data_IF_015307961586
#
_entry.id   IF_015307961586
#
_cell.length_a   1.000
_cell.length_b   1.000
_cell.length_c   1.000
_cell.angle_alpha   90.00
_cell.angle_beta   90.00
_cell.angle_gamma   90.00
#
_symmetry.space_group_name_H-M   'P 1'
#
loop_
_entity.id
_entity.type
_entity.pdbx_description
1 polymer ?
#
# COMPACT_ATOMS: atom_id res chain seq x y z
N UNK A 1 19.08 12.32 8.67
CA UNK A 1 19.79 11.83 7.47
C UNK A 1 18.74 11.27 6.09
N UNK A 2 19.54 12.07 5.25
CA UNK A 2 18.67 11.60 3.96
C UNK A 2 17.97 9.91 3.78
N UNK A 3 16.98 10.02 3.47
CA UNK A 3 16.56 8.50 3.70
C UNK A 3 16.38 8.32 2.33
N UNK A 4 15.77 6.66 1.45
CA UNK A 4 15.74 6.72 0.45
C UNK A 4 14.25 5.66 0.36
N UNK A 5 13.58 5.71 -0.54
CA UNK A 5 12.29 5.39 -0.72
C UNK A 5 12.20 4.67 -2.07
N UNK A 6 11.58 3.85 -2.30
CA UNK A 6 11.20 3.43 -3.24
C UNK A 6 10.28 3.07 -3.24
N UNK A 7 9.24 3.47 -4.23
CA UNK A 7 7.73 3.84 -4.70
C UNK A 7 7.32 2.98 -5.89
N UNK A 8 6.12 2.08 -5.77
CA UNK A 8 5.67 1.70 -6.72
C UNK A 8 4.37 2.04 -7.35
N UNK A 9 3.89 2.46 -8.74
CA UNK A 9 3.23 3.62 -8.89
C UNK A 9 3.34 5.02 -8.63
N UNK A 10 4.97 4.62 -9.10
CA UNK A 10 5.54 6.25 -9.34
C UNK A 10 5.01 7.42 -10.36
N UNK A 11 4.71 6.59 -11.46
CA UNK A 11 4.27 7.34 -12.45
C UNK A 11 3.13 8.76 -12.33
N UNK A 12 2.44 8.28 -11.37
CA UNK A 12 0.95 8.63 -11.13
C UNK A 12 0.02 9.10 -9.92
N UNK A 13 -0.52 10.02 -9.17
CA UNK A 13 -1.58 9.06 -8.63
C UNK A 13 -0.94 10.20 -7.31
N UNK A 14 -1.39 9.54 -5.95
CA UNK A 14 -0.20 9.02 -4.63
C UNK A 14 1.23 8.55 -5.01
N UNK A 15 1.64 7.90 -5.64
CA UNK A 15 2.98 7.67 -5.71
C UNK A 15 4.31 8.90 -6.09
N UNK A 16 3.36 9.95 -7.33
CA UNK A 16 3.92 11.04 -7.66
C UNK A 16 4.12 11.80 -7.02
N UNK A 17 2.95 12.06 -5.74
CA UNK A 17 2.20 13.17 -5.03
C UNK A 17 3.75 12.68 -3.56
N UNK A 18 3.23 11.19 -3.42
CA UNK A 18 4.44 10.76 -1.99
C UNK A 18 5.84 11.28 -2.26
N UNK A 19 6.57 11.13 -3.44
CA UNK A 19 7.78 11.57 -3.84
C UNK A 19 8.02 12.92 -3.50
N UNK A 20 6.87 13.81 -4.81
CA UNK A 20 7.47 14.97 -4.39
C UNK A 20 7.65 15.37 -2.74
N UNK A 21 6.95 15.25 -2.09
CA UNK A 21 6.81 15.23 -0.59
C UNK A 21 7.86 15.14 0.24
N UNK A 22 8.08 13.92 -0.40
CA UNK A 22 9.69 13.31 0.24
C UNK A 22 11.01 14.18 -0.41
N UNK A 23 10.52 14.50 -1.54
CA UNK A 23 11.97 15.01 -1.92
C UNK A 23 12.33 16.25 -1.24
N UNK A 24 10.96 17.54 -1.02
CA UNK A 24 10.66 18.33 -0.72
C UNK A 24 11.11 18.09 0.83
N UNK A 25 10.94 16.81 1.70
CA UNK A 25 11.51 16.33 2.94
C UNK A 25 12.88 16.34 2.73
N UNK A 26 13.91 16.21 1.19
CA UNK A 26 15.16 16.18 1.59
C UNK A 26 15.72 14.61 1.35
N UNK A 27 14.48 13.75 1.17
CA UNK A 27 14.72 12.45 0.70
C UNK A 27 14.95 11.82 -0.56
N UNK A 28 15.66 11.04 -1.04
CA UNK A 28 16.12 10.40 -2.39
C UNK A 28 15.01 9.62 -2.72
N UNK A 29 14.36 9.73 -3.88
CA UNK A 29 13.23 8.62 -4.33
C UNK A 29 13.88 7.80 -5.60
N UNK A 30 12.90 6.77 -5.29
CA UNK A 30 12.98 5.99 -6.54
C UNK A 30 11.68 5.00 -7.26
N UNK A 31 11.51 5.67 -8.10
CA UNK A 31 10.39 5.28 -8.87
C UNK A 31 10.24 4.07 -10.04
N UNK A 32 8.87 3.09 -9.39
CA UNK A 32 8.84 1.78 -10.08
C UNK A 32 7.39 2.12 -10.56
N UNK A 33 7.50 2.01 -12.20
CA UNK A 33 6.07 1.83 -12.76
C UNK A 33 6.45 1.01 -14.16
N UNK A 34 5.03 0.61 -15.06
CA UNK A 34 5.29 0.30 -16.18
C UNK A 34 5.09 1.54 -17.37
N UNK A 35 4.78 2.67 -16.95
CA UNK A 35 4.55 3.50 -17.77
C UNK A 35 5.43 4.65 -17.77
N UNK A 36 6.30 3.77 -18.88
CA UNK A 36 8.02 4.54 -18.78
C UNK A 36 8.30 6.08 -19.25
N UNK A 37 7.46 6.68 -19.86
CA UNK A 37 7.40 7.87 -20.28
C UNK A 37 6.80 8.80 -19.13
N UNK A 38 5.50 8.54 -18.39
CA UNK A 38 5.31 9.21 -17.41
C UNK A 38 6.30 9.48 -15.72
N UNK A 39 7.06 7.84 -16.03
CA UNK A 39 7.21 7.55 -14.97
C UNK A 39 9.02 7.90 -14.62
N UNK A 40 9.59 8.11 -15.63
CA UNK A 40 10.87 9.31 -16.41
C UNK A 40 10.81 10.85 -15.94
N UNK A 41 9.59 11.17 -16.56
CA UNK A 41 9.17 12.62 -16.52
C UNK A 41 9.39 13.09 -15.26
N UNK A 42 8.81 12.61 -14.31
CA UNK A 42 8.76 12.91 -12.66
C UNK A 42 9.81 12.75 -12.25
N UNK A 43 10.18 11.45 -12.57
CA UNK A 43 12.13 11.16 -11.96
C UNK A 43 12.52 12.12 -12.20
N UNK A 44 12.62 12.82 -13.44
CA UNK A 44 13.90 13.85 -14.12
C UNK A 44 13.29 15.61 -13.37
N UNK A 45 11.89 15.33 -13.31
CA UNK A 45 11.28 16.83 -12.02
C UNK A 45 12.04 16.78 -10.59
N UNK A 46 11.76 15.92 -10.43
CA UNK A 46 12.28 15.49 -8.73
C UNK A 46 13.58 15.15 -8.48
N UNK A 47 14.65 15.53 -9.27
CA UNK A 47 15.83 14.88 -9.26
C UNK A 47 16.03 13.23 -9.35
N UNK A 48 15.07 12.73 -9.14
CA UNK A 48 15.07 11.07 -8.85
C UNK A 48 15.17 9.57 -9.46
N UNK A 49 15.42 8.44 -9.15
CA UNK A 49 15.25 7.44 -10.12
C UNK A 49 14.30 6.44 -10.53
N UNK A 50 14.35 6.30 -12.12
CA UNK A 50 12.63 6.25 -12.14
C UNK A 50 13.48 4.10 -12.54
N UNK A 51 12.71 3.30 -12.69
CA UNK A 51 12.92 1.31 -13.19
C UNK A 51 11.43 1.31 -13.39
N UNK A 52 11.69 1.17 -14.82
CA UNK A 52 10.72 -0.05 -15.28
C UNK A 52 10.47 -1.29 -14.62
N UNK A 53 8.83 -1.48 -14.11
CA UNK A 53 8.68 -2.72 -12.87
C UNK A 53 7.26 -2.71 -13.17
N UNK A 54 6.88 -3.70 -13.75
CA UNK A 54 5.45 -4.70 -13.45
C UNK A 54 5.71 -5.58 -12.16
N UNK A 55 4.97 -4.86 -11.36
CA UNK A 55 4.63 -5.15 -10.06
C UNK A 55 4.22 -6.55 -10.18
N UNK A 56 3.56 -6.91 -11.10
CA UNK A 56 2.67 -8.35 -11.01
C UNK A 56 3.80 -9.43 -11.41
N UNK A 57 4.99 -9.18 -11.84
CA UNK A 57 6.05 -9.68 -12.26
C UNK A 57 7.29 -9.79 -11.20
N UNK A 58 7.19 -11.25 -10.42
CA UNK A 58 8.11 -11.79 -9.26
C UNK A 58 9.92 -11.07 -9.44
N UNK A 59 10.34 -11.39 -10.32
CA UNK A 59 11.48 -11.23 -10.90
C UNK A 59 11.70 -9.67 -11.04
N UNK A 60 11.18 -8.56 -11.98
CA UNK A 60 11.33 -7.67 -12.47
C UNK A 60 11.48 -6.73 -10.71
N UNK A 61 10.09 -7.18 -9.56
CA UNK A 61 10.27 -6.49 -8.57
C UNK A 61 11.50 -6.62 -7.60
N UNK A 62 12.08 -7.89 -7.94
CA UNK A 62 13.32 -8.16 -6.94
C UNK A 62 14.63 -7.55 -7.92
N UNK A 63 14.80 -7.27 -9.32
CA UNK A 63 15.71 -7.07 -10.10
C UNK A 63 15.59 -5.51 -9.60
N UNK A 64 15.06 -4.66 -10.20
CA UNK A 64 14.39 -3.24 -9.62
C UNK A 64 15.00 -3.02 -8.18
N UNK A 65 14.69 -3.48 -7.21
CA UNK A 65 14.85 -3.35 -5.61
C UNK A 65 16.18 -3.39 -5.16
N UNK A 66 17.06 -4.15 -6.47
CA UNK A 66 18.30 -5.09 -5.76
C UNK A 66 19.04 -4.16 -6.85
N UNK A 67 18.51 -2.94 -8.04
CA UNK A 67 19.11 -1.80 -9.11
C UNK A 67 19.17 -1.02 -7.82
N UNK A 68 17.95 -0.97 -7.10
CA UNK A 68 17.88 0.24 -6.39
C UNK A 68 18.84 0.49 -5.26
N UNK A 69 18.96 -0.58 -4.52
CA UNK A 69 19.55 -0.96 -3.63
C UNK A 69 21.15 -0.46 -4.00
N UNK A 70 21.70 -1.12 -4.49
CA UNK A 70 22.79 -0.97 -5.27
C UNK A 70 23.07 0.32 -5.53
N UNK A 71 22.44 1.49 -6.43
CA UNK A 71 22.54 2.60 -6.50
C UNK A 71 22.53 3.30 -5.51
N UNK A 72 21.66 3.67 -4.34
CA UNK A 72 21.74 4.26 -3.45
C UNK A 72 22.24 4.18 -2.16
N UNK A 73 23.00 2.65 -1.71
CA UNK A 73 23.44 2.25 -0.46
C UNK A 73 22.33 1.61 0.50
N UNK A 74 21.46 1.59 0.04
CA UNK A 74 20.03 0.95 0.61
C UNK A 74 18.78 1.52 0.15
N UNK A 75 18.32 1.23 0.89
CA UNK A 75 16.70 1.66 0.87
C UNK A 75 16.01 1.54 2.21
N UNK A 76 15.32 2.68 2.58
CA UNK A 76 14.82 2.87 4.17
C UNK A 76 13.48 2.89 4.49
N UNK A 77 12.66 2.90 3.31
CA UNK A 77 11.42 3.22 2.47
C UNK A 77 10.74 2.74 1.79
N UNK A 78 9.86 2.27 1.60
CA UNK A 78 8.90 1.39 0.89
C UNK A 78 7.21 1.80 0.34
N UNK A 79 7.20 2.14 0.03
CA UNK A 79 5.54 2.91 -0.78
C UNK A 79 5.30 1.64 -1.66
N UNK A 80 4.19 0.41 -1.31
CA UNK A 80 4.01 -0.60 -2.19
C UNK A 80 2.36 -0.15 -2.72
N UNK A 81 2.47 0.88 -3.78
CA UNK A 81 1.24 1.61 -3.89
C UNK A 81 0.72 1.15 -5.33
N UNK A 82 1.50 0.71 -6.04
CA UNK A 82 0.75 0.29 -7.50
C UNK A 82 -0.67 -0.11 -7.02
N UNK A 83 -1.49 0.15 -7.90
CA UNK A 83 -2.60 -0.64 -8.18
C UNK A 83 -4.03 -0.05 -9.21
N UNK A 84 -4.95 -1.33 -9.26
CA UNK A 84 -5.58 -0.95 -10.26
C UNK A 84 -7.50 -0.89 -10.26
N UNK A 85 -8.51 -0.18 -10.54
CA UNK A 85 -9.81 -1.13 -10.32
C UNK A 85 -9.56 -2.25 -11.38
N UNK A 86 -10.45 -3.26 -10.19
CA UNK A 86 -10.62 -4.32 -11.04
C UNK A 86 -11.61 -3.92 -12.32
N UNK A 87 -12.95 -3.27 -12.34
CA UNK A 87 -13.50 -2.89 -13.19
C UNK A 87 -14.69 -4.36 -13.55
N UNK A 88 -14.94 -5.06 -12.52
CA UNK A 88 -14.68 -6.69 -12.81
C UNK A 88 -16.30 -6.20 -11.83
N UNK A 89 -17.13 -7.56 -12.87
CA UNK A 89 -18.72 -8.46 -12.35
C UNK A 89 -18.75 -9.43 -12.50
N UNK A 90 -19.35 -10.42 -11.99
CA UNK A 90 -19.64 -11.30 -11.73
C UNK A 90 -20.50 -11.71 -12.78
N UNK A 91 -20.93 -13.17 -13.38
CA UNK A 91 -21.88 -13.44 -13.89
C UNK A 91 -21.71 -14.07 -15.59
N UNK A 92 -21.94 -13.77 -16.11
CA UNK A 92 -21.64 -14.19 -17.96
C UNK A 92 -20.81 -12.79 -18.36
N UNK A 93 -20.27 -12.40 -18.09
CA UNK A 93 -19.45 -11.26 -18.56
C UNK A 93 -17.85 -11.55 -17.46
N UNK A 94 -17.77 -12.52 -17.01
CA UNK A 94 -16.70 -12.39 -16.16
C UNK A 94 -15.25 -12.77 -17.04
N UNK A 95 -14.77 -11.68 -16.90
CA UNK A 95 -13.53 -11.78 -17.55
C UNK A 95 -12.25 -12.30 -16.53
N UNK A 96 -12.00 -13.46 -17.17
CA UNK A 96 -10.74 -14.17 -16.29
C UNK A 96 -9.50 -13.80 -16.56
N UNK A 97 -8.83 -13.34 -17.56
CA UNK A 97 -7.56 -12.32 -17.97
C UNK A 97 -7.75 -11.11 -16.77
N UNK A 98 -8.97 -10.44 -16.88
CA UNK A 98 -9.00 -8.74 -16.24
C UNK A 98 -8.95 -9.53 -14.60
N UNK A 99 -9.26 -10.45 -14.37
CA UNK A 99 -9.11 -10.93 -12.80
C UNK A 99 -7.67 -11.41 -12.40
N UNK A 100 -6.68 -12.13 -13.38
CA UNK A 100 -5.82 -12.31 -13.19
C UNK A 100 -4.95 -11.26 -12.92
N UNK A 101 -4.88 -10.13 -14.31
CA UNK A 101 -4.51 -9.02 -14.22
C UNK A 101 -4.65 -8.31 -12.60
N UNK A 102 -5.86 -8.03 -12.02
CA UNK A 102 -6.07 -7.43 -10.77
C UNK A 102 -5.36 -7.50 -9.93
N UNK A 103 -5.54 -9.24 -9.30
CA UNK A 103 -4.71 -9.88 -8.47
C UNK A 103 -3.26 -9.88 -8.86
N UNK A 104 -2.73 -9.93 -9.34
CA UNK A 104 -1.18 -9.82 -9.81
C UNK A 104 -0.90 -8.30 -9.20
N UNK A 105 -1.47 -7.04 -9.69
CA UNK A 105 -0.70 -6.14 -9.57
C UNK A 105 -1.76 -6.02 -8.13
N UNK A 106 -2.76 -5.75 -7.77
CA UNK A 106 -3.22 -5.23 -6.72
C UNK A 106 -2.94 -6.00 -4.90
N UNK A 107 -2.95 -7.31 -5.17
CA UNK A 107 -2.00 -8.13 -4.48
C UNK A 107 -0.79 -8.85 -4.24
N UNK A 108 -0.69 -9.81 -5.73
CA UNK A 108 0.72 -10.63 -5.29
C UNK A 108 1.99 -9.21 -5.62
N UNK A 109 1.75 -8.51 -6.40
CA UNK A 109 2.46 -7.26 -6.60
C UNK A 109 2.94 -6.22 -5.04
N UNK A 110 2.03 -6.17 -3.72
CA UNK A 110 2.41 -6.34 -2.59
C UNK A 110 2.88 -7.01 -1.89
N UNK A 111 2.75 -8.55 -1.91
CA UNK A 111 3.21 -9.58 -1.61
C UNK A 111 5.24 -9.50 -1.81
N UNK A 112 5.20 -9.49 -3.03
CA UNK A 112 6.29 -9.27 -3.77
C UNK A 112 7.36 -8.02 -3.42
N UNK A 113 6.33 -6.82 -3.33
CA UNK A 113 7.11 -5.74 -2.61
C UNK A 113 7.89 -6.06 -1.01
N UNK A 114 7.01 -6.47 -0.39
CA UNK A 114 7.13 -6.93 0.78
C UNK A 114 8.72 -8.05 1.07
N UNK A 115 8.18 -8.97 0.27
CA UNK A 115 9.15 -9.98 0.11
C UNK A 115 10.15 -9.57 -0.48
N UNK A 116 10.59 -8.49 -1.25
CA UNK A 116 12.03 -7.72 -1.88
C UNK A 116 12.44 -6.76 -0.50
N UNK A 117 11.40 -6.40 -0.28
CA UNK A 117 12.38 -5.14 0.96
C UNK A 117 12.67 -5.93 2.69
N UNK A 118 12.44 -7.00 2.57
CA UNK A 118 12.54 -7.59 4.19
C UNK A 118 14.32 -7.95 4.17
N UNK A 119 14.83 -8.24 3.01
CA UNK A 119 16.59 -8.73 2.99
C UNK A 119 17.26 -7.16 2.85
N UNK A 120 16.80 -5.96 2.15
CA UNK A 120 17.03 -4.82 2.27
C UNK A 120 16.96 -3.72 3.61
N UNK A 121 15.83 -4.07 4.31
CA UNK A 121 15.79 -3.81 5.35
C UNK A 121 16.28 -3.99 6.42
N UNK A 122 16.30 -5.55 6.40
CA UNK A 122 17.32 -6.54 7.80
C UNK A 122 18.71 -5.86 7.39
N UNK A 123 19.75 -5.57 5.92
CA UNK A 123 20.99 -4.93 5.98
C UNK A 123 21.17 -3.34 6.79
N UNK A 124 19.72 -2.79 6.63
CA UNK A 124 19.86 -1.10 7.28
C UNK A 124 19.73 -1.17 8.72
N UNK A 125 18.97 -2.56 9.36
CA UNK A 125 18.68 -2.87 10.36
C UNK A 125 17.66 -2.04 10.85
N UNK A 126 16.32 -2.21 9.96
CA UNK A 126 15.20 -1.75 10.13
C UNK A 126 14.69 -0.49 8.88
N UNK A 127 13.44 -0.23 8.92
CA UNK A 127 12.35 0.53 7.79
C UNK A 127 10.90 0.65 7.89
N UNK A 128 10.94 1.12 7.27
CA UNK A 128 8.85 1.46 6.88
C UNK A 128 8.41 0.59 5.68
N UNK A 129 7.36 0.03 5.73
CA UNK A 129 6.74 -0.19 4.76
C UNK A 129 5.27 -0.15 4.71
N UNK A 130 4.88 1.15 3.65
CA UNK A 130 3.53 1.45 3.77
C UNK A 130 2.59 0.57 2.32
N UNK A 131 2.11 -0.07 2.72
CA UNK A 131 0.85 -0.27 1.86
C UNK A 131 -0.45 0.21 1.15
N UNK A 132 -0.33 0.65 -0.06
CA UNK A 132 -2.06 0.69 -0.35
C UNK A 132 -2.40 -0.06 -0.43
N UNK A 133 -4.07 0.22 0.94
CA UNK A 133 -4.89 -0.67 0.56
C UNK A 133 -6.23 0.11 0.55
N UNK A 134 -6.96 0.48 0.91
CA UNK A 134 -8.37 1.28 0.58
C UNK A 134 -9.64 1.16 1.57
N UNK A 135 -10.68 2.21 1.87
CA UNK A 135 -11.57 2.09 2.77
C UNK A 135 -12.37 0.79 1.96
N UNK A 136 -12.42 0.18 0.95
CA UNK A 136 -12.96 -0.92 0.02
C UNK A 136 -11.98 -2.19 0.69
N UNK A 137 -11.07 -2.17 1.46
CA UNK A 137 -9.97 -3.12 2.12
C UNK A 137 -10.89 -2.96 3.39
N UNK A 138 -12.11 -2.60 4.30
CA UNK A 138 -12.37 -2.09 5.13
C UNK A 138 -13.87 -2.32 5.67
N UNK A 139 -14.72 -2.30 4.20
CA UNK A 139 -16.17 -2.59 3.87
C UNK A 139 -16.17 -3.23 2.78
N UNK A 140 -17.92 -3.42 2.65
CA UNK A 140 -18.03 -4.21 1.35
C UNK A 140 -17.61 -3.47 0.38
N UNK A 141 -17.36 -3.46 -0.75
CA UNK A 141 -17.53 -2.76 -2.47
C UNK A 141 -18.19 -3.36 -3.09
N UNK A 142 -19.77 -2.92 -3.41
CA UNK A 142 -20.58 -3.63 -4.38
C UNK A 142 -20.03 -3.51 -6.26
N UNK A 143 -19.76 -2.32 -6.19
CA UNK A 143 -19.03 -2.12 -7.33
C UNK A 143 -17.92 -2.93 -7.94
N UNK A 144 -16.96 -2.91 -7.02
CA UNK A 144 -16.09 -3.90 -7.21
C UNK A 144 -15.57 -4.92 -6.89
N UNK A 145 -16.13 -5.47 -7.04
CA UNK A 145 -15.88 -7.03 -5.59
C UNK A 145 -14.11 -7.47 -5.66
N UNK A 146 -13.97 -7.65 -6.57
CA UNK A 146 -12.87 -8.14 -6.76
C UNK A 146 -11.67 -7.32 -6.13
N UNK A 147 -11.79 -5.91 -6.62
CA UNK A 147 -11.12 -4.68 -5.72
C UNK A 147 -10.96 -4.71 -4.47
N UNK A 148 -12.49 -5.16 -3.76
CA UNK A 148 -12.89 -5.05 -2.36
C UNK A 148 -12.03 -6.32 -1.80
N UNK A 149 -11.61 -7.39 -2.53
CA UNK A 149 -11.25 -8.44 -1.80
C UNK A 149 -9.66 -8.33 -1.95
N UNK A 150 -8.95 -7.60 -3.41
CA UNK A 150 -7.38 -7.49 -2.70
C UNK A 150 -7.07 -6.72 -1.75
N UNK A 151 -8.21 -5.81 -2.01
CA UNK A 151 -7.81 -4.63 -0.18
C UNK A 151 -8.02 -4.94 0.55
N UNK A 152 -8.78 -6.09 0.80
CA UNK A 152 -9.28 -6.37 2.52
C UNK A 152 -7.69 -7.79 2.17
N UNK A 153 -7.22 -8.33 1.36
CA UNK A 153 -5.97 -8.98 1.53
C UNK A 153 -4.89 -8.29 1.71
N UNK A 154 -4.83 -7.48 1.13
CA UNK A 154 -3.70 -6.27 1.54
C UNK A 154 -3.74 -5.85 3.66
N UNK A 155 -5.15 -4.96 3.79
CA UNK A 155 -5.45 -5.39 5.04
C UNK A 155 -4.83 -5.97 6.14
N UNK A 156 -5.38 -7.60 5.65
CA UNK A 156 -4.62 -8.71 6.22
C UNK A 156 -3.52 -9.15 6.89
N UNK A 157 -2.80 -8.96 5.43
CA UNK A 157 -1.48 -9.40 5.60
C UNK A 157 -0.54 -8.46 5.96
N UNK A 158 -0.80 -6.42 6.16
CA UNK A 158 -0.32 -6.12 6.93
C UNK A 158 -0.44 -6.28 8.25
N UNK A 159 -1.50 -6.46 8.61
CA UNK A 159 -1.75 -7.08 10.50
C UNK A 159 -1.25 -8.36 10.91
N UNK A 160 -0.91 -9.26 10.06
CA UNK A 160 -0.52 -10.25 10.25
C UNK A 160 1.50 -10.41 10.36
N UNK A 161 1.80 -8.74 9.18
CA UNK A 161 3.30 -8.66 9.26
C UNK A 161 3.79 -7.55 10.17
N UNK A 162 2.86 -6.58 10.81
CA UNK A 162 2.95 -6.04 11.79
C UNK A 162 4.06 -6.13 13.15
N UNK A 163 3.11 -7.41 13.35
CA UNK A 163 3.37 -7.61 14.76
C UNK A 163 5.09 -8.84 14.80
N UNK A 164 5.27 -9.69 13.35
CA UNK A 164 6.03 -10.50 12.89
C UNK A 164 7.14 -9.99 13.17
N UNK A 165 7.46 -8.82 11.88
CA UNK A 165 8.44 -7.84 11.70
C UNK A 165 9.49 -6.58 12.50
N UNK A 166 7.80 -6.59 13.89
CA UNK A 166 8.63 -5.73 14.68
C UNK A 166 10.07 -5.63 15.45
N UNK A 167 10.11 -7.02 15.91
CA UNK A 167 11.39 -7.34 16.21
C UNK A 167 12.70 -7.01 15.75
N UNK A 168 12.58 -6.97 14.27
CA UNK A 168 13.76 -6.14 13.39
C UNK A 168 13.56 -4.81 12.83
N UNK A 169 12.57 -4.35 13.90
CA UNK A 169 12.88 -2.71 13.75
C UNK A 169 11.87 -2.27 12.14
N UNK A 170 11.08 -3.18 11.57
CA UNK A 170 10.40 -2.97 10.23
C UNK A 170 9.02 -2.82 10.94
N UNK A 171 8.74 -1.49 10.72
CA UNK A 171 7.27 -1.19 10.38
C UNK A 171 5.82 -1.45 9.22
N UNK A 172 5.40 -2.15 9.46
CA UNK A 172 4.50 -2.29 8.46
C UNK A 172 2.86 -1.86 8.49
N UNK A 173 2.37 -0.98 7.51
CA UNK A 173 1.41 -0.17 7.53
C UNK A 173 0.30 -0.50 6.47
N UNK A 174 -0.96 -0.13 6.19
CA UNK A 174 -1.84 -0.27 5.18
C UNK A 174 -2.50 1.14 4.93
N UNK A 175 -1.81 1.61 3.99
CA UNK A 175 -2.72 3.46 3.66
C UNK A 175 -4.14 3.08 3.25
N UNK A 176 -5.58 3.42 3.97
CA UNK A 176 -6.35 3.14 3.50
C UNK A 176 -7.16 4.14 3.26
N UNK A 177 -7.22 5.02 1.81
CA UNK A 177 -7.84 5.87 1.79
C UNK A 177 -9.41 5.95 1.11
N UNK A 178 -10.28 6.52 1.16
CA UNK A 178 -11.13 6.41 0.71
C UNK A 178 -11.53 7.20 -0.44
N UNK A 179 -12.46 8.61 -1.17
CA UNK A 179 -12.37 8.44 -3.00
C UNK A 179 -11.25 9.64 -2.38
N UNK A 180 -10.16 9.33 -3.76
CA UNK A 180 -9.30 10.42 -3.68
C UNK A 180 -9.03 11.03 -5.27
N UNK A 181 -8.59 12.21 -5.34
CA UNK A 181 -8.21 12.67 -6.70
C UNK A 181 -6.93 11.70 -7.50
N UNK A 182 -7.35 10.81 -8.20
CA UNK A 182 -6.23 9.46 -8.64
C UNK A 182 -6.87 9.32 -10.36
N UNK A 183 -6.42 8.64 -10.66
CA UNK A 183 -6.68 8.26 -12.24
C UNK A 183 -7.77 6.77 -11.69
N UNK A 184 -7.74 6.40 -10.81
CA UNK A 184 -8.50 4.87 -10.39
C UNK A 184 -10.37 5.56 -10.44
N UNK A 185 -10.03 6.79 -9.87
CA UNK A 185 -11.50 7.50 -9.63
C UNK A 185 -12.75 8.46 -11.04
N UNK A 186 -11.35 8.40 -11.79
CA UNK A 186 -12.11 9.32 -13.31
C UNK A 186 -13.49 8.79 -13.57
N UNK A 187 -13.47 7.48 -13.71
CA UNK A 187 -14.97 7.55 -14.39
C UNK A 187 -16.25 7.25 -13.40
N UNK A 188 -15.55 7.88 -12.29
CA UNK A 188 -16.36 7.79 -10.83
C UNK A 188 -16.59 9.35 -10.65
N UNK A 189 -16.05 10.24 -10.90
CA UNK A 189 -15.69 11.67 -10.66
C UNK A 189 -17.34 12.31 -10.42
N UNK A 190 -18.15 12.11 -12.08
CA UNK A 190 -19.17 12.72 -11.85
C UNK A 190 -20.58 12.03 -11.17
N UNK A 191 -20.31 10.61 -10.99
CA UNK A 191 -21.25 9.85 -9.83
C UNK A 191 -21.21 11.11 -8.00
N UNK A 192 -19.84 10.63 -8.14
CA UNK A 192 -19.10 11.20 -6.73
C UNK A 192 -19.30 12.40 -6.63
N UNK A 193 -18.97 13.32 -7.11
CA UNK A 193 -19.87 14.98 -6.98
C UNK A 193 -21.30 15.55 -7.33
N UNK A 194 -22.01 14.32 -7.95
CA UNK A 194 -23.78 14.68 -7.84
C UNK A 194 -24.33 13.75 -6.77
N UNK A 195 -23.44 13.17 -6.29
CA UNK A 195 -24.19 12.47 -4.73
C UNK A 195 -23.32 13.22 -3.76
N UNK A 196 -22.60 14.38 -3.96
CA UNK A 196 -21.93 15.26 -2.80
C UNK A 196 -20.94 14.26 -1.78
N UNK A 197 -20.51 13.01 -2.69
CA UNK A 197 -19.19 12.46 -1.71
C UNK A 197 -18.00 13.00 -1.83
N UNK A 198 -17.56 14.20 -1.16
CA UNK A 198 -16.48 14.71 -1.30
C UNK A 198 -15.21 13.95 -1.34
N UNK A 199 -13.98 14.59 -2.30
CA UNK A 199 -13.16 13.61 -2.99
C UNK A 199 -11.89 13.95 -2.46
N UNK A 200 -11.03 13.33 -1.82
CA UNK A 200 -9.45 14.11 -1.05
C UNK A 200 -8.54 14.82 -1.66
N UNK A 201 -7.95 15.64 -1.65
CA UNK A 201 -7.23 16.06 -2.34
C UNK A 201 -6.20 15.47 -2.57
N UNK A 202 -5.34 15.01 -3.56
CA UNK A 202 -4.28 13.94 -3.44
C UNK A 202 -2.72 14.46 -2.67
N UNK A 203 -2.66 15.44 -2.44
CA UNK A 203 -1.04 16.76 -1.53
C UNK A 203 -1.83 15.68 -0.10
N UNK A 204 -3.34 15.94 0.27
CA UNK A 204 -3.34 15.67 1.86
C UNK A 204 -3.09 13.76 2.01
N UNK A 205 -3.71 13.08 0.64
CA UNK A 205 -3.08 11.82 0.82
C UNK A 205 -1.28 11.61 1.20
N UNK A 206 -0.77 12.39 -0.04
CA UNK A 206 0.60 12.18 0.79
C UNK A 206 1.28 12.72 1.89
N UNK A 207 0.82 13.58 1.91
CA UNK A 207 1.14 13.77 4.02
C UNK A 207 0.69 13.01 5.11
N UNK A 208 -0.45 12.16 4.58
CA UNK A 208 -0.77 10.84 5.10
C UNK A 208 -0.14 9.98 5.06
N UNK A 209 0.52 9.50 3.94
CA UNK A 209 1.36 8.51 3.60
C UNK A 209 3.08 8.73 4.17
N UNK A 210 3.17 10.38 4.53
CA UNK A 210 4.40 10.61 5.30
C UNK A 210 4.09 10.22 6.58
N UNK A 211 3.34 10.62 7.54
CA UNK A 211 2.84 10.88 8.77
C UNK A 211 2.80 8.94 9.30
N UNK A 212 2.69 8.34 8.38
CA UNK A 212 2.44 6.74 8.60
C UNK A 212 3.58 6.76 8.77
N UNK A 213 4.78 6.54 7.74
CA UNK A 213 6.46 6.21 7.50
C UNK A 213 7.32 6.51 8.95
N UNK A 214 6.29 7.85 9.43
CA UNK A 214 7.11 8.40 10.68
C UNK A 214 6.54 7.78 11.75
N UNK A 215 5.36 6.88 11.87
CA UNK A 215 5.17 6.39 13.08
C UNK A 215 5.37 5.26 13.41
N UNK A 216 5.67 4.88 14.65
CA UNK A 216 6.16 3.87 15.33
C UNK A 216 5.12 2.17 15.36
N UNK A 217 3.97 3.38 14.67
CA UNK A 217 3.20 2.01 15.22
C UNK A 217 3.10 1.05 14.04
N UNK A 218 2.99 -0.20 13.65
CA UNK A 218 2.76 -1.04 13.05
C UNK A 218 1.35 -2.34 12.95
N UNK A 219 1.54 -2.69 11.98
CA UNK A 219 -0.21 -3.74 12.03
C UNK A 219 -0.91 -2.74 11.19
N UNK A 220 -1.36 -1.65 11.71
CA UNK A 220 -2.53 -0.87 11.48
C UNK A 220 -2.69 -0.18 10.26
N UNK A 221 -4.41 -0.61 10.05
CA UNK A 221 -5.38 -0.17 8.94
C UNK A 221 -5.15 1.66 8.64
N UNK A 222 -4.46 2.23 8.60
CA UNK A 222 -4.39 4.05 8.34
C UNK A 222 -5.47 4.45 7.63
N UNK A 223 -6.84 4.83 8.09
CA UNK A 223 -8.07 5.59 7.58
C UNK A 223 -8.02 6.92 6.78
N UNK A 224 -8.00 7.15 6.08
CA UNK A 224 -8.06 8.69 5.69
C UNK A 224 -9.34 9.07 4.71
N UNK A 225 -9.94 9.80 5.06
CA UNK A 225 -11.34 10.71 4.53
C UNK A 225 -11.28 12.05 4.11
N UNK A 226 -11.88 12.21 3.33
CA UNK A 226 -12.22 13.93 3.05
C UNK A 226 -12.37 14.63 4.43
N UNK A 227 -11.98 15.43 4.90
CA UNK A 227 -12.12 16.75 6.02
C UNK A 227 -11.52 16.07 6.86
N UNK A 228 -11.36 14.75 6.99
CA UNK A 228 -10.51 14.53 8.34
C UNK A 228 -8.90 13.58 7.96
N UNK A 229 -8.40 13.81 9.55
CA UNK A 229 -6.95 13.69 9.61
C UNK A 229 -7.05 12.08 9.48
N UNK A 230 -5.67 11.52 8.82
CA UNK A 230 -5.16 10.08 8.88
C UNK A 230 -5.19 9.67 10.35
N UNK A 231 -6.34 7.90 10.07
CA UNK A 231 -6.10 7.61 11.85
C UNK A 231 -5.92 6.32 11.61
N UNK A 232 -5.66 5.30 12.54
CA UNK A 232 -5.12 3.56 12.64
C UNK A 232 -7.33 3.64 12.82
N UNK A 233 -7.71 2.35 12.02
CA UNK A 233 -8.87 2.25 12.09
C UNK A 233 -8.92 1.14 13.09
N UNK A 234 -9.93 1.00 14.22
CA UNK A 234 -10.44 -0.04 15.35
C UNK A 234 -11.03 -1.40 14.59
N UNK A 235 -10.51 -2.67 14.32
CA UNK A 235 -10.76 -3.20 14.24
C UNK A 235 -11.96 -3.53 15.98
N UNK A 236 -13.15 -4.28 15.53
CA UNK A 236 -13.74 -4.95 16.48
C UNK A 236 -12.65 -6.33 16.69
N UNK A 237 -12.39 -7.02 18.27
CA UNK A 237 -12.19 -8.16 18.44
C UNK A 237 -13.05 -9.00 17.85
N UNK A 238 -12.73 -10.44 17.95
CA UNK A 238 -13.48 -12.08 18.03
C UNK A 238 -13.51 -12.37 19.40
N UNK A 239 -14.97 -12.65 19.28
CA UNK A 239 -15.48 -13.09 20.65
C UNK A 239 -14.29 -14.17 21.20
N UNK A 240 -13.32 -14.67 22.38
CA UNK A 240 -12.65 -15.86 22.33
C UNK A 240 -13.52 -16.88 22.80
N UNK A 241 -13.18 -18.22 22.38
CA UNK A 241 -13.76 -19.58 22.81
C UNK A 241 -13.87 -19.72 24.40
N UNK A 242 -15.12 -20.30 24.05
CA UNK A 242 -15.53 -20.48 26.01
C UNK A 242 -15.46 -22.32 26.19
N UNK A 243 -15.00 -22.18 27.32
CA UNK A 243 -14.73 -23.67 27.57
C UNK A 243 -16.33 -24.46 27.72
N UNK A 244 -15.91 -25.64 28.03
CA UNK A 244 -17.69 -26.39 28.17
C UNK A 244 -18.04 -26.06 28.89
N UNK A 245 -17.77 -24.95 30.43
CA UNK A 245 -18.14 -24.76 31.43
C UNK A 245 -18.83 -23.34 31.04
N UNK A 246 -18.74 -22.36 29.76
CA UNK A 246 -19.07 -21.54 29.44
C UNK A 246 -18.23 -20.62 29.99
N UNK A 247 -17.06 -20.60 30.88
CA UNK A 247 -15.70 -19.67 31.18
C UNK A 247 -14.73 -19.30 29.76
N UNK A 248 -14.64 -18.26 29.75
CA UNK A 248 -13.38 -17.82 28.47
C UNK A 248 -11.98 -19.10 28.88
N UNK A 249 -11.98 -19.60 27.52
CA UNK A 249 -10.99 -20.24 27.29
C UNK A 249 -9.46 -19.23 26.86
N UNK A 250 -8.65 -20.00 27.47
CA UNK A 250 -7.35 -19.30 27.02
C UNK A 250 -7.49 -18.68 25.51
N UNK A 251 -7.04 -17.61 24.86
CA UNK A 251 -6.53 -17.05 23.69
C UNK A 251 -5.30 -17.01 23.50
N UNK A 252 -5.11 -17.64 22.21
CA UNK A 252 -3.79 -17.64 21.77
C UNK A 252 -3.52 -16.06 21.48
N UNK A 253 -3.10 -15.29 22.31
CA UNK A 253 -2.30 -14.51 21.85
C UNK A 253 -1.44 -13.58 20.32
N UNK A 254 -1.72 -12.93 19.89
CA UNK A 254 -1.08 -12.71 18.70
C UNK A 254 0.11 -12.99 18.59
N UNK A 255 0.89 -12.55 19.46
CA UNK A 255 2.49 -12.65 19.29
C UNK A 255 2.62 -13.93 19.73
N UNK A 256 2.32 -15.24 20.13
CA UNK A 256 2.60 -16.63 20.48
C UNK A 256 2.93 -17.05 18.66
N UNK A 257 4.24 -17.65 18.64
CA UNK A 257 4.59 -18.19 17.46
C UNK A 257 4.71 -19.53 18.36
N UNK A 258 3.84 -20.01 16.70
CA UNK A 258 3.20 -21.46 16.83
C UNK A 258 4.67 -22.39 16.04
#
# INVERSE_FOLDING_TARGET
>A
MSKVALITGGASGFGTEVAKQLVARGDRVVLLDVNDTDGQAVADELGGHYLHCDVSDYEQVLAATAEAEQVHGGIDLFFLNAGISSGFTFGPDFDLAKYHRANGINLDGVVYGVQAALPVLGRRGGGSIVCTASMAGLTGTAFDPVYGANKHAVVGLVRALGPALAPQNITVNAFCPGFAETKIIVDLREILEGSGVPIIPVEKAGRSVLEIFDSTETGQAWLLQAGRDVMPYRFRGIPGPLSEEGDRAGVLDAGTQV
#
